data_IF_877212341312
#
_entry.id   IF_877212341312
#
_cell.length_a   1.000
_cell.length_b   1.000
_cell.length_c   1.000
_cell.angle_alpha   90.00
_cell.angle_beta   90.00
_cell.angle_gamma   90.00
#
_symmetry.space_group_name_H-M   'P 1'
#
loop_
_entity.id
_entity.type
_entity.pdbx_description
1 polymer ?
#
# COMPACT_ATOMS: atom_id res chain seq x y z
N UNK A 1 -9.20 -18.22 0.41
CA UNK A 1 -9.21 -16.92 -0.12
C UNK A 1 -8.92 -16.87 -1.44
N UNK A 2 -9.76 -16.31 -2.30
CA UNK A 2 -9.10 -16.27 -4.19
C UNK A 2 -8.30 -14.87 -4.02
N UNK A 3 -7.55 -15.07 -4.81
CA UNK A 3 -6.50 -13.44 -5.53
C UNK A 3 -7.32 -12.50 -5.48
N UNK A 4 -8.55 -12.22 -6.01
CA UNK A 4 -9.67 -11.00 -5.89
C UNK A 4 -9.74 -10.08 -4.55
N UNK A 5 -10.01 -10.84 -3.40
CA UNK A 5 -10.46 -10.84 -2.51
C UNK A 5 -9.17 -9.44 -1.92
N UNK A 6 -7.87 -10.56 -1.87
CA UNK A 6 -6.67 -9.78 -1.75
C UNK A 6 -6.62 -8.64 -1.96
N UNK A 7 -6.61 -8.26 -3.59
CA UNK A 7 -6.79 -7.27 -4.15
C UNK A 7 -7.30 -6.18 -3.62
N UNK A 8 -8.96 -6.38 -3.51
CA UNK A 8 -9.73 -5.37 -3.21
C UNK A 8 -9.61 -4.87 -1.72
N UNK A 9 -8.81 -5.84 -1.01
CA UNK A 9 -8.16 -5.67 0.87
C UNK A 9 -7.35 -4.32 0.40
N UNK A 10 -6.39 -4.62 -0.69
CA UNK A 10 -5.39 -4.20 -1.02
C UNK A 10 -5.50 -2.24 -1.38
N UNK A 11 -6.98 -2.33 -2.52
CA UNK A 11 -7.18 -0.91 -2.69
C UNK A 11 -7.99 -0.73 -1.40
N UNK A 12 -8.76 -1.03 -0.81
CA UNK A 12 -9.42 -0.23 0.88
C UNK A 12 -8.44 -0.08 1.67
N UNK A 13 -7.20 -0.40 1.99
CA UNK A 13 -6.19 0.16 2.58
C UNK A 13 -5.66 1.46 2.16
N UNK A 14 -5.25 1.27 0.95
CA UNK A 14 -4.86 2.25 -0.06
C UNK A 14 -5.78 3.52 -0.19
N UNK A 15 -6.93 3.07 -0.11
CA UNK A 15 -8.14 4.04 -0.54
C UNK A 15 -8.28 4.81 1.57
N UNK A 16 -7.95 4.20 2.29
CA UNK A 16 -8.01 4.29 3.72
C UNK A 16 -6.94 4.97 4.07
N UNK A 17 -5.43 5.04 3.59
CA UNK A 17 -3.88 5.28 3.72
C UNK A 17 -3.70 6.78 3.83
N UNK A 18 -2.87 7.54 5.07
CA UNK A 18 -2.11 8.25 5.44
C UNK A 18 -1.16 9.03 4.02
N UNK A 19 -2.02 9.96 3.01
CA UNK A 19 -1.23 10.11 1.73
C UNK A 19 -0.17 11.40 2.72
N UNK A 20 0.14 11.37 3.35
CA UNK A 20 1.14 12.06 4.21
C UNK A 20 2.18 10.87 3.90
N UNK A 21 1.85 9.71 4.53
CA UNK A 21 2.65 8.49 5.29
C UNK A 21 1.90 7.43 4.37
N UNK A 22 2.25 7.28 3.17
CA UNK A 22 1.70 6.07 2.36
C UNK A 22 2.32 4.65 3.43
N UNK A 23 1.38 4.00 2.91
CA UNK A 23 1.58 2.64 3.32
C UNK A 23 2.69 1.52 2.45
N UNK A 24 4.07 1.30 3.33
CA UNK A 24 4.50 0.45 2.45
C UNK A 24 4.11 -1.48 2.11
N UNK A 25 4.39 -1.58 0.94
CA UNK A 25 3.76 -3.06 0.78
C UNK A 25 4.47 -3.67 2.22
N UNK A 26 5.09 -3.53 2.84
CA UNK A 26 5.41 -4.32 4.15
C UNK A 26 4.27 -4.08 5.48
N UNK A 27 3.83 -3.09 5.36
CA UNK A 27 2.72 -2.76 6.38
C UNK A 27 1.06 -2.70 5.81
N UNK A 28 1.17 -3.28 4.47
CA UNK A 28 0.04 -3.87 3.91
C UNK A 28 0.31 -5.28 4.13
N UNK A 29 1.03 -6.04 4.37
CA UNK A 29 1.33 -7.16 4.85
C UNK A 29 1.08 -7.84 6.40
N UNK A 30 1.30 -6.80 7.03
CA UNK A 30 0.85 -6.68 8.06
C UNK A 30 0.00 -6.69 8.69
N UNK A 31 -0.81 -5.73 8.05
CA UNK A 31 -2.61 -5.04 8.40
C UNK A 31 -3.50 -6.66 7.66
N UNK A 32 -3.20 -7.36 6.68
CA UNK A 32 -3.17 -8.37 5.96
C UNK A 32 -3.31 -9.50 7.23
N UNK A 33 -2.44 -9.74 7.45
CA UNK A 33 -1.58 -11.18 8.66
C UNK A 33 -3.10 -10.25 9.90
N UNK A 34 -2.95 -9.39 9.67
CA UNK A 34 -4.05 -9.25 11.35
C UNK A 34 -5.46 -8.95 11.04
N UNK A 35 -6.13 -9.37 9.87
CA UNK A 35 -6.83 -9.97 9.27
C UNK A 35 -7.22 -11.80 9.12
N UNK A 36 -5.93 -12.28 9.44
CA UNK A 36 -6.06 -13.66 9.28
C UNK A 36 -5.48 -13.77 7.75
N UNK A 37 -5.22 -12.80 6.48
CA UNK A 37 -4.64 -13.31 5.95
C UNK A 37 -3.30 -13.16 5.58
N UNK A 38 -2.54 -14.19 5.78
CA UNK A 38 -0.79 -14.26 5.60
C UNK A 38 -0.71 -14.17 4.02
N UNK A 39 -0.29 -12.95 3.44
CA UNK A 39 0.72 -12.82 2.47
C UNK A 39 2.00 -12.01 2.31
N UNK A 40 2.87 -12.73 1.47
CA UNK A 40 4.64 -12.21 1.47
C UNK A 40 4.07 -11.02 0.90
N UNK A 41 4.73 -9.71 1.45
CA UNK A 41 5.68 -8.66 0.50
C UNK A 41 5.04 -8.59 -0.91
N UNK A 42 6.38 -9.59 -1.79
CA UNK A 42 6.06 -10.14 -3.10
C UNK A 42 4.79 -9.96 -4.13
N UNK A 43 4.21 -10.82 -2.87
CA UNK A 43 2.80 -10.90 -3.75
C UNK A 43 1.96 -9.67 -3.56
N UNK A 44 2.04 -8.69 -2.38
CA UNK A 44 1.41 -7.29 -2.65
C UNK A 44 1.95 -6.22 -3.62
N UNK A 45 3.45 -6.63 -3.83
CA UNK A 45 3.91 -6.14 -4.96
C UNK A 45 3.26 -6.38 -6.25
N UNK A 46 3.54 -7.57 -6.59
CA UNK A 46 2.96 -8.08 -7.58
C UNK A 46 0.77 -7.61 -8.28
N UNK A 47 0.62 -7.65 -7.18
CA UNK A 47 -1.32 -7.26 -6.83
C UNK A 47 -1.37 -5.53 -6.77
N UNK A 48 -0.26 -5.19 -6.63
CA UNK A 48 -0.09 -3.49 -6.66
C UNK A 48 -0.08 -3.01 -7.97
N UNK A 49 1.12 -3.85 -8.21
CA UNK A 49 1.61 -3.33 -10.22
C UNK A 49 0.14 -3.92 -11.14
N UNK A 50 -0.77 -4.41 -10.46
CA UNK A 50 -1.87 -5.34 -11.64
C UNK A 50 -2.82 -4.30 -11.18
N UNK A 51 -2.88 -3.84 -10.24
CA UNK A 51 -3.92 -2.21 -9.76
C UNK A 51 -3.58 -1.35 -10.46
N UNK A 52 -1.93 -1.14 -10.85
CA UNK A 52 -1.53 0.01 -11.58
C UNK A 52 -1.46 1.31 -10.29
N UNK A 53 -1.15 0.67 -9.24
CA UNK A 53 -0.95 1.59 -7.70
C UNK A 53 0.80 1.97 -7.88
N UNK A 54 1.07 3.33 -8.37
CA UNK A 54 2.07 3.55 -7.98
C UNK A 54 2.87 3.13 -6.70
N UNK A 55 4.46 2.90 -6.64
CA UNK A 55 4.83 2.95 -5.41
C UNK A 55 4.66 4.20 -4.24
N UNK A 56 5.22 3.74 -2.79
CA UNK A 56 4.96 4.51 -1.69
C UNK A 56 6.14 5.72 -1.77
N UNK A 57 6.44 5.64 -2.66
CA UNK A 57 7.81 7.05 -3.24
C UNK A 57 7.18 8.05 -3.93
N UNK A 58 5.71 7.27 -4.86
CA UNK A 58 5.48 8.46 -6.00
C UNK A 58 3.95 9.00 -5.24
N UNK A 59 3.62 8.18 -3.79
CA UNK A 59 2.58 8.64 -3.41
C UNK A 59 2.52 9.52 -2.23
N UNK A 60 3.62 9.69 -2.12
CA UNK A 60 4.18 10.05 -0.19
C UNK A 60 3.68 11.87 -1.23
N UNK A 61 2.89 12.64 -0.40
CA UNK A 61 3.10 14.07 -0.98
C UNK A 61 3.95 14.27 -0.49
N UNK A 62 4.86 14.56 -0.94
CA UNK A 62 6.76 15.31 -0.89
C UNK A 62 5.83 16.94 0.01
N UNK A 63 6.17 16.88 1.30
CA UNK A 63 6.29 17.96 1.96
C UNK A 63 6.96 19.05 1.23
N UNK A 64 6.59 19.64 0.65
CA UNK A 64 7.07 20.93 -0.06
C UNK A 64 8.09 21.42 0.82
N UNK A 65 9.38 21.41 1.25
CA UNK A 65 10.28 21.99 1.92
C UNK A 65 10.30 23.35 1.38
N UNK A 66 9.41 24.14 1.59
CA UNK A 66 9.87 26.00 1.28
C UNK A 66 11.37 25.57 2.03
N UNK A 67 12.50 25.30 1.66
CA UNK A 67 13.41 26.12 2.03
C UNK A 67 13.71 27.04 1.54
N UNK A 68 12.86 28.09 2.41
CA UNK A 68 13.74 29.23 2.54
C UNK A 68 14.52 29.54 3.81
N UNK A 69 16.10 29.75 3.27
CA UNK A 69 16.99 30.22 4.22
C UNK A 69 17.99 30.49 3.09
#
# INVERSE_FOLDING_TARGET
LTSDVVKKKIEELIEKENKEKPLSDQHMAEQLALEGIEISRRTITKYREELGIPSTSKRKRKKNRLTGR
#
